data_IF_549266589889
#
_entry.id   IF_549266589889
#
_cell.length_a   1.000
_cell.length_b   1.000
_cell.length_c   1.000
_cell.angle_alpha   90.00
_cell.angle_beta   90.00
_cell.angle_gamma   90.00
#
_symmetry.space_group_name_H-M   'P 1'
#
loop_
_entity.id
_entity.type
_entity.pdbx_description
1 polymer ?
#
# COMPACT_ATOMS: atom_id res chain seq x y z
N UNK A 1 5.59 -12.30 -15.09
CA UNK A 1 4.70 -12.25 -13.58
C UNK A 1 3.12 -12.53 -13.89
N UNK A 2 2.41 -12.84 -13.63
CA UNK A 2 1.06 -13.29 -13.47
C UNK A 2 0.65 -12.76 -11.84
N UNK A 3 0.77 -11.20 -11.99
CA UNK A 3 0.19 -11.08 -10.57
C UNK A 3 -0.79 -11.16 -9.79
N UNK A 4 -0.99 -11.19 -8.56
CA UNK A 4 -2.38 -11.42 -8.05
C UNK A 4 -2.35 -12.79 -6.96
N UNK A 5 -3.61 -13.02 -6.15
CA UNK A 5 -3.64 -14.15 -5.70
C UNK A 5 -4.48 -15.10 -7.23
N UNK A 6 -4.32 -16.40 -7.28
CA UNK A 6 -4.13 -17.03 -8.32
C UNK A 6 -5.42 -17.09 -8.10
N UNK A 7 -6.50 -17.36 -6.96
CA UNK A 7 -8.20 -17.97 -6.95
C UNK A 7 -8.61 -16.65 -5.77
N UNK A 8 -10.12 -16.67 -6.32
CA UNK A 8 -11.21 -15.66 -5.93
C UNK A 8 -11.59 -16.22 -4.19
N UNK A 9 -11.60 -15.61 -3.35
CA UNK A 9 -11.87 -16.29 -1.89
C UNK A 9 -11.65 -15.17 -0.61
N UNK A 10 -11.64 -15.67 0.70
CA UNK A 10 -11.98 -15.20 1.90
C UNK A 10 -10.03 -15.43 2.20
N UNK A 11 -9.37 -14.44 1.98
CA UNK A 11 -7.51 -14.17 2.45
C UNK A 11 -7.72 -13.50 3.83
N UNK A 12 -6.98 -14.22 4.69
CA UNK A 12 -6.30 -13.29 5.93
C UNK A 12 -4.68 -12.44 5.60
N UNK A 13 -5.01 -11.02 5.34
CA UNK A 13 -3.46 -10.53 5.40
C UNK A 13 -3.17 -9.59 6.97
N UNK A 14 -1.96 -9.77 6.44
CA UNK A 14 -1.37 -9.28 8.07
C UNK A 14 0.02 -8.39 7.34
N UNK A 15 -0.33 -7.49 8.28
CA UNK A 15 0.68 -5.92 7.78
C UNK A 15 1.17 -5.68 9.36
N UNK A 16 2.96 -5.73 9.26
CA UNK A 16 3.77 -4.92 10.72
C UNK A 16 4.22 -3.74 9.92
N UNK A 17 3.72 -2.69 10.92
CA UNK A 17 3.55 -1.58 10.08
C UNK A 17 3.97 -0.40 10.78
N UNK A 18 4.98 0.53 11.07
CA UNK A 18 4.54 1.82 12.09
C UNK A 18 4.35 2.97 11.55
N UNK A 19 4.21 4.62 11.78
CA UNK A 19 4.07 5.53 11.84
C UNK A 19 5.09 6.06 12.56
N UNK A 20 6.27 6.38 11.60
CA UNK A 20 7.21 7.09 11.59
C UNK A 20 7.71 8.68 11.39
N UNK A 21 7.88 9.25 12.18
CA UNK A 21 8.46 10.79 12.16
C UNK A 21 7.26 11.44 11.72
N UNK A 22 6.02 11.06 12.58
CA UNK A 22 5.21 12.19 13.02
C UNK A 22 5.10 13.34 13.14
N UNK A 23 5.98 13.85 14.16
CA UNK A 23 6.52 14.92 14.35
C UNK A 23 7.74 15.41 13.52
N UNK A 24 7.00 16.45 13.07
CA UNK A 24 7.99 16.71 12.27
C UNK A 24 7.60 18.83 12.01
N UNK A 25 8.29 19.47 10.87
CA UNK A 25 8.17 20.55 10.90
C UNK A 25 8.49 21.20 9.30
N UNK A 26 7.92 20.44 8.65
CA UNK A 26 7.74 20.56 6.90
C UNK A 26 6.61 21.48 6.62
N UNK A 27 5.91 21.64 7.81
CA UNK A 27 4.78 22.64 7.80
C UNK A 27 3.47 22.53 6.48
N UNK A 28 3.46 24.02 5.17
CA UNK A 28 2.52 23.43 4.07
C UNK A 28 3.14 22.19 3.11
N UNK A 29 4.49 21.94 3.56
CA UNK A 29 5.00 21.43 2.14
C UNK A 29 4.06 19.76 2.30
N UNK A 30 3.47 19.61 3.16
CA UNK A 30 2.78 17.96 3.79
C UNK A 30 1.60 18.00 2.97
N UNK A 31 0.47 19.91 3.00
CA UNK A 31 -0.54 19.89 2.17
C UNK A 31 -1.39 20.15 3.98
N UNK A 32 -2.12 19.40 4.21
CA UNK A 32 -3.19 19.18 5.32
C UNK A 32 -3.20 18.12 6.34
N UNK A 33 -1.98 17.31 5.98
CA UNK A 33 -1.29 16.37 6.95
C UNK A 33 -0.50 17.54 8.32
N UNK A 34 -0.92 17.26 9.31
CA UNK A 34 -0.40 18.32 10.41
C UNK A 34 0.60 17.40 11.10
N UNK A 35 1.30 18.53 12.17
CA UNK A 35 2.19 18.02 13.46
C UNK A 35 1.69 16.82 13.83
N UNK A 36 2.00 16.32 14.15
CA UNK A 36 1.54 14.89 15.20
C UNK A 36 0.18 14.06 14.74
N UNK A 37 -0.07 14.44 13.41
CA UNK A 37 -1.33 13.81 12.93
C UNK A 37 -1.34 12.28 12.63
N UNK A 38 -2.15 11.06 13.08
CA UNK A 38 -1.74 9.76 12.83
C UNK A 38 -2.30 9.30 11.28
N UNK A 39 -1.03 8.74 10.99
CA UNK A 39 -1.06 8.10 9.73
C UNK A 39 -2.29 6.81 9.29
N UNK A 40 -3.15 7.46 8.25
CA UNK A 40 -3.82 6.04 7.90
C UNK A 40 -3.39 5.38 6.60
N UNK A 41 -3.13 4.18 6.96
CA UNK A 41 -2.70 3.05 6.26
C UNK A 41 -4.16 2.41 5.45
N UNK A 42 -4.28 2.25 4.53
CA UNK A 42 -4.70 1.66 3.87
C UNK A 42 -5.08 0.11 3.23
N UNK A 43 -5.57 -0.78 3.21
CA UNK A 43 -5.19 -2.22 2.49
C UNK A 43 -6.37 -1.77 1.22
N UNK A 44 -5.48 -2.14 -0.02
CA UNK A 44 -6.69 -1.86 -1.08
C UNK A 44 -6.73 -3.50 -1.91
N UNK A 45 -7.55 -3.98 -2.58
CA UNK A 45 -7.27 -4.62 -3.32
C UNK A 45 -7.09 -3.91 -5.22
N UNK A 46 -5.73 -4.69 -5.87
CA UNK A 46 -5.74 -3.71 -6.76
C UNK A 46 -5.70 -4.34 -7.96
N UNK A 47 -6.61 -4.50 -9.12
CA UNK A 47 -6.36 -5.32 -10.71
C UNK A 47 -5.11 -4.30 -11.42
N UNK A 48 -4.22 -5.04 -11.95
CA UNK A 48 -3.31 -4.49 -12.31
C UNK A 48 -3.45 -4.63 -13.87
N UNK A 49 -4.25 -6.19 -14.15
CA UNK A 49 -4.51 -6.38 -15.53
C UNK A 49 -5.07 -5.18 -16.56
N UNK A 50 -5.56 -4.54 -15.89
CA UNK A 50 -6.06 -3.04 -16.47
C UNK A 50 -5.59 -2.88 -18.26
N UNK A 51 -6.41 -1.81 -18.67
CA UNK A 51 -5.96 -1.88 -20.58
C UNK A 51 -5.08 -0.40 -20.03
N UNK A 52 -3.81 -0.93 -20.68
CA UNK A 52 -2.96 0.58 -20.96
C UNK A 52 -3.55 1.50 -21.86
N UNK A 53 -4.45 2.54 -21.78
CA UNK A 53 -5.01 3.82 -22.54
C UNK A 53 -4.02 4.50 -22.23
N UNK A 54 -3.78 5.53 -23.32
CA UNK A 54 -3.26 6.48 -24.08
C UNK A 54 -2.78 7.40 -22.93
N UNK A 55 -3.62 7.39 -21.43
CA UNK A 55 -3.32 8.39 -20.70
C UNK A 55 -2.59 7.50 -19.39
N UNK A 56 -2.03 6.23 -19.67
CA UNK A 56 -1.51 5.24 -18.49
C UNK A 56 -2.49 4.37 -18.28
N UNK A 57 -2.06 3.32 -16.78
CA UNK A 57 -2.71 2.31 -17.02
C UNK A 57 -3.78 2.75 -15.65
N UNK A 58 -5.31 2.27 -15.95
CA UNK A 58 -5.92 2.59 -15.21
C UNK A 58 -6.54 1.11 -14.71
N UNK A 59 -5.66 0.89 -13.37
CA UNK A 59 -5.94 -0.24 -13.04
C UNK A 59 -6.75 -0.05 -11.33
N UNK A 60 -7.75 -0.65 -11.39
CA UNK A 60 -9.26 -0.85 -11.01
C UNK A 60 -8.91 -1.27 -9.50
N UNK A 61 -8.93 -0.46 -8.37
CA UNK A 61 -8.78 -0.55 -7.10
C UNK A 61 -10.01 -0.20 -6.33
N UNK A 62 -9.76 -1.19 -5.66
CA UNK A 62 -10.97 -1.67 -4.04
C UNK A 62 -10.41 -1.35 -2.94
N UNK A 63 -10.81 -0.13 -2.39
CA UNK A 63 -10.32 -0.43 -0.40
C UNK A 63 -11.24 -1.42 0.11
N UNK A 64 -10.44 -2.46 0.97
CA UNK A 64 -10.71 -3.11 1.89
C UNK A 64 -10.80 -3.12 3.11
N UNK A 65 -10.09 -2.27 3.59
CA UNK A 65 -9.65 -1.53 5.19
C UNK A 65 -8.75 -0.99 5.39
N UNK A 66 -8.66 0.15 6.31
CA UNK A 66 -8.26 1.43 6.85
C UNK A 66 -8.26 1.10 8.06
N UNK A 67 -6.98 2.09 8.78
CA UNK A 67 -6.16 1.90 10.54
C UNK A 67 -5.23 3.16 10.40
N UNK A 68 -5.67 3.54 11.27
CA UNK A 68 -4.84 4.86 11.88
C UNK A 68 -3.92 4.73 12.90
N UNK A 69 -2.43 4.50 12.49
CA UNK A 69 -1.62 4.11 12.96
C UNK A 69 -1.26 5.59 13.82
N UNK A 70 -0.69 5.56 15.02
CA UNK A 70 -0.08 6.64 16.00
C UNK A 70 1.20 5.96 16.57
N UNK A 71 1.51 5.09 16.68
CA UNK A 71 2.86 4.36 17.37
C UNK A 71 4.00 4.32 16.38
N UNK A 72 5.06 4.54 16.89
CA UNK A 72 6.60 4.60 15.66
C UNK A 72 7.05 3.15 16.14
N UNK A 73 6.33 2.52 17.16
CA UNK A 73 6.76 0.91 17.20
C UNK A 73 5.99 0.10 16.29
N UNK A 74 6.64 -0.67 16.03
CA UNK A 74 5.94 -1.70 14.74
C UNK A 74 5.25 -2.76 15.51
N UNK A 75 3.83 -2.97 14.96
CA UNK A 75 2.54 -3.38 15.44
C UNK A 75 2.00 -4.34 14.39
N UNK A 76 1.36 -5.08 14.65
CA UNK A 76 0.66 -6.17 13.55
C UNK A 76 -0.83 -5.66 13.66
N UNK A 77 -0.99 -5.41 12.44
CA UNK A 77 -2.85 -5.35 11.68
C UNK A 77 -3.17 -6.96 10.68
N UNK A 78 -3.84 -6.85 11.62
CA UNK A 78 -4.88 -8.48 10.52
C UNK A 78 -6.19 -7.94 10.23
N UNK A 79 -6.84 -8.48 8.79
CA UNK A 79 -7.98 -8.25 8.30
C UNK A 79 -8.03 -9.88 7.43
N UNK A 80 -9.66 -10.06 7.90
CA UNK A 80 -10.09 -11.37 6.88
C UNK A 80 -10.39 -10.69 5.71
N UNK A 81 -10.69 -11.00 4.51
CA UNK A 81 -11.16 -9.99 3.31
C UNK A 81 -11.63 -10.71 1.96
N UNK A 82 -12.25 -10.30 1.54
CA UNK A 82 -12.69 -11.34 0.10
C UNK A 82 -11.79 -10.25 -0.76
N UNK A 83 -10.88 -11.52 -1.56
CA UNK A 83 -9.77 -10.79 -3.12
C UNK A 83 -10.73 -11.79 -4.00
N UNK A 84 -10.55 -10.94 -5.22
CA UNK A 84 -10.98 -12.07 -6.61
C UNK A 84 -9.91 -12.13 -7.16
N UNK A 85 -9.66 -13.62 -7.89
CA UNK A 85 -8.55 -13.88 -8.90
C UNK A 85 -7.89 -12.49 -9.46
N UNK A 86 -6.48 -12.84 -9.34
CA UNK A 86 -5.56 -11.89 -10.11
C UNK A 86 -5.88 -10.13 -9.64
N UNK A 87 -6.08 -9.90 -8.77
CA UNK A 87 -6.26 -8.85 -7.82
C UNK A 87 -4.88 -8.78 -6.93
N UNK A 88 -3.91 -7.99 -6.79
CA UNK A 88 -3.01 -8.00 -5.59
C UNK A 88 -3.43 -7.44 -4.22
N UNK A 89 -3.00 -7.21 -3.19
CA UNK A 89 -3.28 -7.07 -2.58
C UNK A 89 -1.91 -5.36 -1.56
N UNK A 90 -2.46 -4.45 -1.85
CA UNK A 90 -1.86 -3.05 -1.69
C UNK A 90 -1.51 -2.18 -0.46
N UNK A 91 -1.25 -2.21 0.16
CA UNK A 91 -0.59 -1.40 1.18
C UNK A 91 0.08 0.34 0.92
N UNK A 92 -1.27 1.07 1.22
CA UNK A 92 -0.95 2.70 0.88
C UNK A 92 -0.85 3.43 2.30
N UNK A 93 -0.37 4.67 2.17
CA UNK A 93 -0.16 5.83 3.00
C UNK A 93 -1.36 6.66 2.73
N UNK A 94 -2.87 7.12 3.17
CA UNK A 94 -3.75 7.15 2.38
C UNK A 94 -3.56 8.50 2.40
N UNK A 95 -3.37 9.36 3.91
CA UNK A 95 -3.67 10.46 4.22
C UNK A 95 -1.89 11.20 3.58
N UNK A 96 -1.35 10.76 3.28
CA UNK A 96 0.40 10.64 3.14
C UNK A 96 0.75 11.84 2.06
N UNK A 97 1.69 11.96 1.91
CA UNK A 97 2.20 13.31 1.26
C UNK A 97 2.22 12.31 -0.41
N UNK A 98 2.03 13.51 -1.16
CA UNK A 98 2.03 13.12 -2.47
C UNK A 98 2.77 12.08 -3.48
N UNK A 99 2.11 11.41 -4.22
CA UNK A 99 3.10 10.63 -5.16
C UNK A 99 4.88 10.90 -5.06
N UNK A 100 6.03 10.00 -5.48
CA UNK A 100 7.34 10.60 -4.95
C UNK A 100 7.81 11.80 -5.84
N UNK A 101 7.48 11.79 -7.74
CA UNK A 101 7.55 12.98 -8.42
C UNK A 101 7.11 14.34 -8.16
N UNK A 102 5.77 14.42 -7.42
CA UNK A 102 5.24 15.88 -6.77
C UNK A 102 6.16 15.85 -5.70
N UNK A 103 6.16 14.67 -4.61
CA UNK A 103 6.85 15.37 -3.68
C UNK A 103 7.67 15.92 -3.52
N UNK A 104 9.26 15.56 -4.47
CA UNK A 104 10.19 16.16 -4.49
C UNK A 104 10.18 17.29 -4.97
N UNK A 105 9.40 18.01 -5.90
CA UNK A 105 8.88 19.07 -6.38
C UNK A 105 8.66 20.11 -5.00
N UNK A 106 7.47 19.94 -4.35
CA UNK A 106 7.10 20.32 -3.35
C UNK A 106 8.11 20.64 -2.12
N UNK A 107 8.67 19.47 -1.80
CA UNK A 107 10.11 19.62 -0.44
C UNK A 107 10.77 20.74 -1.46
N UNK A 108 11.28 20.53 -2.40
CA UNK A 108 12.69 21.51 -3.07
C UNK A 108 11.78 22.94 -3.27
N UNK A 109 10.38 23.37 -3.08
CA UNK A 109 9.97 24.72 -3.44
C UNK A 109 9.85 24.99 -1.92
N UNK A 110 8.88 24.09 -1.12
CA UNK A 110 8.09 24.67 0.24
C UNK A 110 9.35 24.38 1.55
N UNK A 111 9.92 23.52 0.88
CA UNK A 111 10.84 23.28 2.27
C UNK A 111 12.29 23.25 2.24
N UNK A 112 12.56 24.20 0.96
CA UNK A 112 13.73 24.39 0.51
C UNK A 112 14.94 24.88 1.29
N UNK A 113 14.59 25.45 2.57
CA UNK A 113 15.56 26.19 3.77
C UNK A 113 15.42 25.36 4.40
N UNK A 114 15.03 23.59 4.97
CA UNK A 114 15.67 22.87 5.48
C UNK A 114 17.04 22.00 5.32
N UNK A 115 17.76 22.18 6.38
CA UNK A 115 19.35 21.43 5.88
C UNK A 115 19.15 20.37 5.33
N UNK A 116 18.14 19.38 5.45
CA UNK A 116 18.55 18.47 4.46
C UNK A 116 17.95 18.28 3.28
N UNK A 117 16.80 19.44 2.97
CA UNK A 117 16.90 19.53 1.94
C UNK A 117 17.91 20.32 0.51
N UNK A 118 18.05 21.54 1.21
CA UNK A 118 19.02 22.28 0.81
C UNK A 118 20.24 22.03 0.00
N UNK A 119 20.96 20.83 0.09
CA UNK A 119 21.51 20.23 -0.98
C UNK A 119 21.28 20.09 -2.19
N UNK A 120 19.75 19.79 -2.38
CA UNK A 120 19.04 19.09 -3.25
C UNK A 120 18.58 19.99 -4.42
N UNK A 121 18.16 21.55 -3.76
CA UNK A 121 17.17 22.73 -4.23
C UNK A 121 17.84 22.93 -5.65
N UNK A 122 19.42 23.39 -6.08
CA UNK A 122 19.74 23.65 -7.12
C UNK A 122 20.32 22.70 -7.99
N UNK A 123 19.94 21.27 -7.45
CA UNK A 123 20.53 20.30 -8.55
C UNK A 123 18.72 20.15 -9.65
N UNK A 124 20.27 20.27 -10.98
CA UNK A 124 19.13 19.17 -11.76
C UNK A 124 18.44 18.15 -11.97
N UNK A 125 16.96 18.22 -12.29
CA UNK A 125 16.30 16.97 -11.93
C UNK A 125 16.53 16.03 -12.65
N UNK A 126 15.91 14.79 -12.16
CA UNK A 126 16.30 13.80 -12.45
C UNK A 126 15.93 12.50 -11.83
N UNK A 127 16.80 11.03 -12.16
CA UNK A 127 16.41 9.67 -11.01
C UNK A 127 17.34 10.55 -9.68
N UNK A 128 18.58 11.02 -9.39
CA UNK A 128 19.17 10.91 -8.73
C UNK A 128 19.00 12.50 -7.66
N UNK A 129 19.10 13.54 -7.85
CA UNK A 129 17.95 14.56 -7.31
C UNK A 129 16.46 13.68 -6.31
N UNK A 130 15.68 13.22 -6.96
CA UNK A 130 14.88 12.69 -6.54
C UNK A 130 15.11 11.29 -5.55
N UNK A 131 15.78 10.68 -5.70
CA UNK A 131 16.46 9.90 -4.75
C UNK A 131 17.25 10.51 -3.06
N UNK A 132 17.91 11.80 -3.75
CA UNK A 132 18.35 12.01 -2.40
C UNK A 132 17.86 13.02 -1.77
N UNK A 133 16.23 13.41 -2.15
CA UNK A 133 15.58 14.44 -1.91
C UNK A 133 14.71 13.52 -0.68
N UNK A 134 14.22 12.01 -1.25
CA UNK A 134 13.49 11.07 -0.46
C UNK A 134 14.46 10.49 0.77
N UNK A 135 15.27 10.27 0.13
CA UNK A 135 16.26 10.16 1.16
C UNK A 135 16.76 10.53 2.42
N UNK A 136 16.81 12.16 2.13
CA UNK A 136 16.82 12.87 3.27
C UNK A 136 15.61 13.14 3.80
N UNK A 137 14.88 12.89 3.27
CA UNK A 137 13.16 13.57 3.79
C UNK A 137 13.26 12.51 5.64
N UNK A 138 12.82 13.74 6.52
CA UNK A 138 12.20 13.43 7.36
C UNK A 138 11.03 13.74 8.04
N UNK A 139 10.21 13.66 7.19
CA UNK A 139 8.77 13.60 7.52
C UNK A 139 7.59 12.62 8.13
N UNK A 140 6.98 12.75 8.23
CA UNK A 140 5.77 11.17 8.23
C UNK A 140 5.94 10.47 6.94
N UNK A 141 6.12 9.07 7.80
CA UNK A 141 6.22 7.95 6.82
C UNK A 141 5.30 6.72 7.43
N UNK A 142 4.66 6.11 6.56
CA UNK A 142 4.24 4.66 6.78
C UNK A 142 5.04 3.33 6.71
N UNK A 143 5.89 2.67 7.76
CA UNK A 143 7.29 2.21 7.70
C UNK A 143 6.42 0.81 8.03
N UNK A 144 6.91 0.02 6.40
CA UNK A 144 6.57 -1.51 6.37
C UNK A 144 7.48 -2.64 6.48
N UNK A 145 7.37 -3.44 7.62
CA UNK A 145 8.11 -4.74 7.26
C UNK A 145 8.02 -5.98 7.01
N UNK A 146 6.62 -6.02 6.78
CA UNK A 146 6.10 -7.38 6.64
C UNK A 146 5.07 -7.13 5.85
N UNK A 147 4.60 -7.90 5.20
CA UNK A 147 3.13 -8.37 4.42
C UNK A 147 3.16 -10.18 4.51
N UNK A 148 1.89 -10.40 5.20
CA UNK A 148 1.52 -11.80 5.21
C UNK A 148 0.61 -12.21 3.85
N UNK A 149 0.02 -12.53 3.42
CA UNK A 149 -1.31 -13.55 2.74
C UNK A 149 -1.24 -14.54 2.91
N UNK A 150 -2.59 -14.87 3.35
CA UNK A 150 -2.99 -16.39 4.08
C UNK A 150 -4.51 -16.61 3.12
N UNK A 151 -4.30 -17.95 2.10
CA UNK A 151 -5.69 -18.09 1.75
C UNK A 151 -5.64 -18.52 0.27
N UNK A 152 -6.68 -18.80 -0.49
CA UNK A 152 -7.72 -18.69 0.32
C UNK A 152 -8.39 -19.78 1.18
N UNK A 153 -9.09 -19.18 2.57
CA UNK A 153 -9.50 -19.87 3.47
C UNK A 153 -10.66 -20.86 2.85
N UNK A 154 -10.57 -21.36 3.21
CA UNK A 154 -12.09 -23.15 2.50
C UNK A 154 -12.43 -23.51 4.03
N UNK A 155 -13.74 -23.17 4.04
CA UNK A 155 -14.13 -23.35 5.47
C UNK A 155 -14.50 -24.65 5.35
N UNK A 156 -15.06 -25.68 4.92
CA UNK A 156 -15.12 -27.07 4.96
C UNK A 156 -14.82 -27.50 3.02
N UNK A 157 -14.20 -28.26 3.16
CA UNK A 157 -13.67 -29.38 1.71
C UNK A 157 -14.35 -30.52 1.97
N UNK A 158 -15.52 -30.48 0.68
CA UNK A 158 -15.62 -30.11 -0.18
C UNK A 158 -16.11 -28.87 -0.12
N UNK A 159 -16.04 -27.81 -1.12
CA UNK A 159 -16.71 -26.58 -0.95
C UNK A 159 -18.27 -26.32 -1.11
N UNK A 160 -19.06 -25.60 -0.73
CA UNK A 160 -20.39 -25.29 -1.36
C UNK A 160 -20.69 -25.68 -3.07
N UNK A 161 -19.94 -24.77 -3.43
CA UNK A 161 -19.94 -25.14 -5.09
C UNK A 161 -19.66 -26.47 -5.18
N UNK A 162 -18.14 -27.23 -5.27
CA UNK A 162 -18.04 -28.43 -5.44
C UNK A 162 -19.21 -30.04 -4.93
N UNK A 163 -19.72 -29.37 -3.38
CA UNK A 163 -21.10 -29.95 -3.74
C UNK A 163 -21.93 -30.07 -4.52
N UNK A 164 -22.70 -28.80 -5.05
CA UNK A 164 -23.08 -28.30 -5.96
C UNK A 164 -22.98 -29.31 -7.49
N UNK A 165 -21.76 -29.31 -7.68
CA UNK A 165 -21.46 -30.06 -9.11
C UNK A 165 -21.32 -31.60 -8.91
N UNK A 166 -20.78 -31.70 -8.35
CA UNK A 166 -20.18 -33.36 -8.27
C UNK A 166 -20.42 -33.95 -6.46
N UNK A 167 -21.44 -33.59 -6.44
CA UNK A 167 -21.19 -34.58 -5.07
C UNK A 167 -20.29 -33.71 -3.88
N UNK A 168 -20.01 -35.02 -3.08
CA UNK A 168 -18.80 -35.62 -2.15
C UNK A 168 -18.31 -36.11 -2.84
N UNK A 169 -18.00 -35.93 -4.34
CA UNK A 169 -16.85 -36.72 -4.70
C UNK A 169 -15.51 -35.99 -4.48
N UNK A 170 -13.86 -36.61 -4.51
CA UNK A 170 -13.16 -35.93 -4.42
C UNK A 170 -12.15 -35.52 -5.67
N UNK A 171 -11.07 -34.80 -5.37
CA UNK A 171 -10.77 -34.87 -6.85
C UNK A 171 -9.90 -35.73 -7.25
N UNK A 172 -9.51 -36.94 -6.83
CA UNK A 172 -9.02 -37.87 -7.37
C UNK A 172 -9.83 -39.25 -7.58
N UNK A 173 -11.26 -39.24 -7.25
CA UNK A 173 -12.26 -39.70 -7.49
C UNK A 173 -12.80 -39.42 -9.20
N UNK A 174 -12.59 -38.33 -9.44
CA UNK A 174 -12.82 -37.28 -10.71
C UNK A 174 -12.29 -37.83 -11.61
N UNK A 175 -10.82 -38.15 -11.92
CA UNK A 175 -9.67 -38.33 -12.58
C UNK A 175 -10.19 -40.28 -13.32
#
# INVERSE_FOLDING_TARGET
>A
REGGVAQSGIYTIRVRAAAVDRVHDYGKALGDFRNGDPLVMELAAVDRRGSVTSTGNVSKMTSLARVELTSEKPQWFEWTVFMEAGYEPEVRFRNGPLAAKRMVRVLTTLAADKPEIKPFVDMKGGTEKAHGVLKAYRGPRLRIWEIQVEGPHVDAWPTAGHRALYGDLTPEQLN
#
